data_IF_353857439981
#
_entry.id   IF_353857439981
#
_cell.length_a   1.000
_cell.length_b   1.000
_cell.length_c   1.000
_cell.angle_alpha   90.00
_cell.angle_beta   90.00
_cell.angle_gamma   90.00
#
_symmetry.space_group_name_H-M   'P 1'
#
loop_
_entity.id
_entity.type
_entity.pdbx_description
1 polymer ?
#
# COMPACT_ATOMS: atom_id res chain seq x y z
N UNK A 1 20.92 5.87 -2.24
CA UNK A 1 19.73 5.62 -2.58
C UNK A 1 19.57 4.77 -1.66
N UNK A 2 18.34 5.10 -0.90
CA UNK A 2 17.52 3.71 0.43
C UNK A 2 17.54 2.77 -0.62
N UNK A 3 17.49 1.45 0.31
CA UNK A 3 17.76 0.16 -0.45
C UNK A 3 16.67 -0.03 -1.11
N UNK A 4 15.34 0.18 -0.49
CA UNK A 4 13.62 0.14 -1.28
C UNK A 4 13.82 0.93 -2.79
N UNK A 5 14.75 1.61 -2.57
CA UNK A 5 14.35 2.25 -4.01
C UNK A 5 14.64 1.29 -5.05
N UNK A 6 16.04 1.12 -4.75
CA UNK A 6 16.96 0.21 -5.66
C UNK A 6 16.27 -1.14 -6.24
N UNK A 7 15.33 -1.54 -4.92
CA UNK A 7 14.63 -3.19 -5.22
C UNK A 7 13.03 -2.88 -6.18
N UNK A 8 12.47 -1.69 -5.53
CA UNK A 8 11.36 -0.95 -6.61
C UNK A 8 11.81 -0.88 -7.90
N UNK A 9 12.69 -0.25 -8.20
CA UNK A 9 13.49 0.08 -9.70
C UNK A 9 13.76 -1.18 -10.35
N UNK A 10 13.92 -2.35 -9.86
CA UNK A 10 14.03 -3.16 -10.49
C UNK A 10 12.79 -4.38 -10.39
N UNK A 11 11.55 -4.38 -9.58
CA UNK A 11 10.64 -4.12 -9.83
C UNK A 11 9.67 -3.78 -10.58
N UNK A 12 9.73 -2.70 -11.29
CA UNK A 12 9.10 -1.89 -12.44
C UNK A 12 9.89 -2.87 -13.75
N UNK A 13 10.08 -3.99 -13.60
CA UNK A 13 10.58 -4.55 -15.44
C UNK A 13 9.47 -4.19 -16.56
N UNK A 14 10.33 -3.36 -17.59
CA UNK A 14 9.44 -2.69 -18.54
C UNK A 14 9.06 -1.34 -18.92
N UNK A 15 9.48 -0.91 -17.56
CA UNK A 15 9.29 0.60 -17.09
C UNK A 15 10.97 1.55 -17.88
N UNK A 16 10.84 2.81 -17.94
CA UNK A 16 12.35 3.49 -18.34
C UNK A 16 12.54 4.39 -17.65
N UNK A 17 13.50 4.40 -16.60
CA UNK A 17 13.95 5.44 -15.58
C UNK A 17 14.28 6.41 -16.62
N UNK A 18 13.55 7.70 -16.53
CA UNK A 18 13.98 9.03 -17.32
C UNK A 18 15.66 9.55 -16.68
N UNK A 19 16.25 9.05 -15.56
CA UNK A 19 17.72 8.96 -15.66
C UNK A 19 18.70 8.31 -15.56
N UNK A 20 18.45 7.39 -16.54
CA UNK A 20 19.45 6.28 -17.35
C UNK A 20 19.83 6.72 -18.64
N UNK A 21 21.30 6.61 -19.42
CA UNK A 21 21.54 7.13 -20.52
C UNK A 21 21.03 5.20 -21.32
N UNK A 22 20.22 5.16 -21.99
CA UNK A 22 19.16 4.17 -22.43
C UNK A 22 19.34 4.17 -24.00
N UNK A 23 19.96 3.30 -24.64
CA UNK A 23 19.50 2.86 -26.09
C UNK A 23 18.05 2.75 -26.68
N UNK A 24 18.51 2.93 -27.70
CA UNK A 24 17.13 2.95 -28.55
C UNK A 24 16.07 1.66 -28.37
N UNK A 25 17.07 0.47 -28.59
CA UNK A 25 16.57 -0.70 -28.35
C UNK A 25 15.58 -0.88 -26.90
N UNK A 26 16.26 -0.15 -25.75
CA UNK A 26 15.56 -0.18 -24.71
C UNK A 26 14.31 1.03 -24.90
N UNK A 27 13.94 1.90 -25.19
CA UNK A 27 12.76 2.87 -25.44
C UNK A 27 12.08 2.39 -26.46
N UNK A 28 12.00 1.33 -27.14
CA UNK A 28 11.41 0.23 -27.74
C UNK A 28 10.21 -0.52 -27.38
N UNK A 29 11.20 -1.06 -26.05
CA UNK A 29 10.49 -2.29 -25.57
C UNK A 29 10.02 -1.86 -24.00
N UNK A 30 10.17 -0.70 -23.72
CA UNK A 30 9.66 0.30 -22.80
C UNK A 30 7.82 0.40 -22.61
N UNK A 31 7.39 0.23 -21.63
CA UNK A 31 6.15 0.69 -21.02
C UNK A 31 5.87 1.80 -20.99
N UNK A 32 6.84 2.83 -20.13
CA UNK A 32 7.01 3.85 -20.20
C UNK A 32 7.85 4.76 -19.41
N UNK A 33 8.11 5.69 -19.49
CA UNK A 33 9.37 6.44 -18.73
C UNK A 33 8.35 7.30 -18.07
N UNK A 34 9.34 7.11 -16.37
CA UNK A 34 8.90 7.41 -15.22
C UNK A 34 10.13 8.27 -14.61
N UNK A 35 9.82 9.78 -14.00
CA UNK A 35 11.11 10.20 -13.54
C UNK A 35 10.88 9.47 -12.21
N UNK A 36 12.24 9.23 -11.47
CA UNK A 36 12.93 8.88 -10.31
C UNK A 36 11.89 9.47 -9.09
N UNK A 37 12.28 10.88 -9.27
CA UNK A 37 10.92 11.50 -8.21
C UNK A 37 10.08 11.23 -7.86
N UNK A 38 9.31 10.50 -8.84
CA UNK A 38 8.10 9.80 -9.22
C UNK A 38 8.15 8.69 -7.84
N UNK A 39 8.93 7.76 -8.27
CA UNK A 39 8.98 6.41 -8.11
C UNK A 39 9.24 6.19 -6.38
N UNK A 40 10.36 7.71 -5.66
CA UNK A 40 10.06 8.03 -4.36
C UNK A 40 9.06 8.01 -3.74
N UNK A 41 8.42 9.48 -4.50
CA UNK A 41 6.99 9.60 -3.56
C UNK A 41 5.94 8.37 -3.52
N UNK A 42 5.59 7.16 -4.50
CA UNK A 42 5.17 6.39 -4.74
C UNK A 42 5.60 5.47 -3.63
N UNK A 43 6.79 5.22 -3.27
CA UNK A 43 7.16 4.46 -2.04
C UNK A 43 6.54 4.88 -0.88
N UNK A 44 6.85 6.27 -0.42
CA UNK A 44 6.22 6.77 0.53
C UNK A 44 4.94 6.87 0.89
N UNK A 45 3.88 6.59 -0.11
CA UNK A 45 2.91 6.36 -0.56
C UNK A 45 2.59 4.99 0.16
N UNK A 46 3.09 3.87 -0.77
CA UNK A 46 3.22 2.65 -0.51
C UNK A 46 3.01 2.18 1.27
N UNK A 47 4.30 2.50 1.66
CA UNK A 47 4.80 2.43 2.90
C UNK A 47 3.07 2.76 4.26
N UNK A 48 2.93 3.74 3.58
CA UNK A 48 1.77 4.74 4.16
C UNK A 48 0.41 4.10 4.92
N UNK A 49 0.36 3.66 3.48
CA UNK A 49 -0.81 2.38 2.57
C UNK A 49 -0.39 1.19 3.51
N UNK A 50 0.39 0.77 3.78
CA UNK A 50 0.85 -0.60 4.05
C UNK A 50 0.59 -0.70 5.95
N UNK A 51 1.26 0.53 6.34
CA UNK A 51 1.25 0.88 7.42
C UNK A 51 -0.48 1.15 8.15
N UNK A 52 -1.18 1.93 7.36
CA UNK A 52 -2.17 1.75 7.69
C UNK A 52 -3.32 0.82 7.10
N UNK A 53 -3.11 -0.41 6.99
CA UNK A 53 -3.68 -1.52 6.00
C UNK A 53 -3.35 -2.35 7.06
N UNK A 54 -1.96 -2.57 7.93
CA UNK A 54 -1.64 -3.70 8.72
C UNK A 54 -2.28 -2.84 9.95
N UNK A 55 -2.34 -1.70 10.32
CA UNK A 55 -2.68 -1.12 11.31
C UNK A 55 -1.59 -0.70 12.36
N UNK A 56 -0.22 -1.00 11.95
CA UNK A 56 0.76 -1.29 12.42
C UNK A 56 1.79 0.05 11.84
N UNK A 57 1.94 0.97 13.03
CA UNK A 57 3.27 2.30 12.67
C UNK A 57 4.51 1.48 12.56
N UNK A 58 4.54 0.79 13.55
CA UNK A 58 5.82 0.49 13.91
C UNK A 58 6.44 -0.89 12.78
N UNK A 59 5.52 -0.93 11.66
CA UNK A 59 5.22 -2.07 10.66
C UNK A 59 7.06 -1.94 10.17
N UNK A 60 7.88 -3.07 10.19
CA UNK A 60 9.31 -3.18 9.77
C UNK A 60 9.49 -2.92 8.29
N UNK A 61 9.64 -1.47 7.28
CA UNK A 61 9.92 -1.49 6.11
C UNK A 61 11.02 -1.78 5.50
N UNK A 62 12.24 -1.90 6.31
CA UNK A 62 13.29 -1.93 5.70
C UNK A 62 13.97 -3.16 6.07
N UNK A 63 13.93 -4.17 7.14
CA UNK A 63 14.71 -5.77 7.70
C UNK A 63 13.66 -6.72 6.70
N UNK A 64 12.06 -6.47 7.14
CA UNK A 64 11.20 -7.40 6.97
C UNK A 64 11.29 -7.96 5.24
N UNK A 65 11.57 -8.55 4.72
CA UNK A 65 11.92 -9.10 3.41
C UNK A 65 10.28 -9.28 3.18
N UNK A 66 9.46 -9.37 2.99
CA UNK A 66 7.81 -9.83 3.06
C UNK A 66 7.40 -8.42 2.88
N UNK A 67 7.58 -7.59 3.54
CA UNK A 67 6.91 -6.40 4.03
C UNK A 67 7.58 -5.73 3.12
N UNK A 68 8.83 -5.77 2.89
CA UNK A 68 10.00 -4.71 2.13
C UNK A 68 9.21 -4.97 0.21
N UNK A 69 8.70 -6.81 0.26
CA UNK A 69 8.41 -6.73 -1.04
C UNK A 69 6.93 -6.62 -1.48
N UNK A 70 6.64 -6.42 -0.42
CA UNK A 70 4.97 -6.20 -0.57
C UNK A 70 4.58 -4.37 -0.77
N UNK A 71 5.86 -3.71 0.55
CA UNK A 71 5.41 -2.27 -0.24
C UNK A 71 6.12 -2.24 -2.05
N UNK A 72 7.16 -3.00 -2.32
CA UNK A 72 7.32 -3.08 -4.08
C UNK A 72 6.25 -3.20 -4.55
N UNK A 73 5.72 -4.38 -4.50
CA UNK A 73 4.60 -4.62 -5.15
C UNK A 73 2.86 -3.56 -5.01
N UNK A 74 3.15 -2.59 -4.15
CA UNK A 74 1.83 -1.99 -3.91
C UNK A 74 2.48 -1.06 -4.68
N UNK A 75 3.76 -0.49 -4.50
CA UNK A 75 4.48 1.02 -5.27
C UNK A 75 3.99 0.98 -6.68
N UNK A 76 4.00 -0.55 -7.34
CA UNK A 76 4.17 -0.77 -8.72
C UNK A 76 2.45 -0.70 -8.79
N UNK A 77 1.67 -1.58 -8.19
CA UNK A 77 0.29 -1.81 -8.57
C UNK A 77 -0.11 0.23 -8.60
N UNK A 78 0.41 0.83 -7.51
CA UNK A 78 -0.12 2.53 -8.07
C UNK A 78 0.63 3.41 -8.95
N UNK A 79 1.58 2.88 -9.10
CA UNK A 79 1.95 3.37 -10.32
C UNK A 79 1.48 3.35 -11.92
N UNK A 80 1.21 1.99 -12.41
CA UNK A 80 0.05 1.45 -13.04
C UNK A 80 -1.07 2.15 -12.92
N UNK A 81 -1.85 2.50 -11.81
CA UNK A 81 -3.48 2.82 -11.47
C UNK A 81 -3.32 4.28 -11.91
N UNK A 82 -1.85 5.37 -12.02
CA UNK A 82 -1.71 6.52 -12.18
C UNK A 82 -1.91 6.80 -13.69
N UNK A 83 -0.71 6.08 -14.52
CA UNK A 83 -0.78 6.19 -15.51
C UNK A 83 -2.02 5.73 -16.61
N UNK A 84 -3.50 5.39 -16.47
CA UNK A 84 -4.75 5.48 -16.14
C UNK A 84 -5.51 6.51 -16.10
N UNK A 85 -5.38 7.20 -14.92
CA UNK A 85 -5.60 8.42 -15.00
C UNK A 85 -5.33 9.69 -15.32
N UNK A 86 -4.30 9.65 -15.61
CA UNK A 86 -3.38 10.21 -16.97
C UNK A 86 -4.07 9.81 -18.41
N UNK A 87 -4.43 8.86 -18.64
CA UNK A 87 -5.09 8.84 -20.12
C UNK A 87 -6.33 9.90 -20.40
N UNK A 88 -6.90 10.49 -21.54
CA UNK A 88 -8.13 11.26 -21.47
C UNK A 88 -8.89 10.31 -21.74
N UNK A 89 -9.45 9.58 -21.79
CA UNK A 89 -10.26 8.57 -22.34
C UNK A 89 -9.61 7.13 -21.73
N UNK A 90 -10.09 6.40 -20.12
CA UNK A 90 -9.67 5.42 -19.79
C UNK A 90 -10.65 4.27 -20.85
N UNK A 91 -10.02 3.53 -21.29
CA UNK A 91 -10.56 2.43 -22.09
C UNK A 91 -11.11 0.95 -20.71
N UNK A 92 -12.30 1.60 -20.64
CA UNK A 92 -13.21 0.22 -19.55
C UNK A 92 -12.55 -0.98 -19.69
N UNK A 93 -11.17 -1.76 -20.74
CA UNK A 93 -11.10 -2.89 -20.62
C UNK A 93 -9.28 -2.86 -20.72
N UNK A 94 -8.94 -1.88 -20.21
CA UNK A 94 -7.67 -1.58 -20.26
C UNK A 94 -6.69 -2.47 -19.05
N UNK A 95 -6.00 -3.45 -19.48
CA UNK A 95 -6.00 -4.22 -18.53
C UNK A 95 -4.77 -3.69 -17.75
N UNK A 96 -4.37 -2.36 -17.96
CA UNK A 96 -3.44 -1.56 -16.80
C UNK A 96 -4.06 -1.52 -15.59
N UNK A 97 -5.58 -1.37 -15.74
CA UNK A 97 -6.25 -1.38 -14.26
C UNK A 97 -6.13 -2.75 -13.41
N UNK A 98 -6.77 -3.66 -14.23
CA UNK A 98 -6.51 -5.03 -14.11
C UNK A 98 -5.27 -5.20 -13.18
N UNK A 99 -4.25 -4.80 -14.16
CA UNK A 99 -2.52 -5.40 -13.27
C UNK A 99 -2.38 -4.22 -12.06
N UNK A 100 -2.51 -3.25 -12.03
CA UNK A 100 -2.44 -2.48 -10.81
C UNK A 100 -3.14 -2.68 -9.99
N UNK A 101 -4.46 -3.03 -9.68
CA UNK A 101 -5.30 -3.69 -9.16
C UNK A 101 -5.27 -5.19 -8.36
N UNK A 102 -4.39 -5.94 -8.95
CA UNK A 102 -3.85 -7.35 -8.77
C UNK A 102 -2.83 -7.00 -7.94
N UNK A 103 -1.70 -6.25 -8.37
CA UNK A 103 -0.47 -5.91 -7.86
C UNK A 103 -0.83 -5.34 -6.68
N UNK A 104 -2.20 -4.71 -6.06
CA UNK A 104 -2.18 -4.01 -5.01
C UNK A 104 -3.02 -5.12 -3.99
N UNK A 105 -3.91 -5.85 -4.70
CA UNK A 105 -4.64 -7.01 -4.03
C UNK A 105 -3.62 -7.94 -3.63
N UNK A 106 -2.37 -8.38 -3.82
CA UNK A 106 -1.28 -8.88 -3.49
C UNK A 106 -0.36 -9.04 -2.80
N UNK A 107 0.23 -7.38 -2.54
CA UNK A 107 0.99 -6.63 -1.74
C UNK A 107 -0.35 -6.79 -0.25
N UNK A 108 -1.53 -6.66 -0.50
CA UNK A 108 -2.45 -6.66 1.24
C UNK A 108 -2.41 -8.46 1.52
N UNK A 109 -2.54 -9.14 0.50
CA UNK A 109 -2.28 -10.15 0.85
C UNK A 109 -0.96 -10.96 1.75
N UNK A 110 0.53 -10.35 1.00
CA UNK A 110 1.50 -10.05 1.97
C UNK A 110 1.62 -9.71 3.34
N UNK A 111 0.55 -8.96 3.44
CA UNK A 111 0.49 -8.18 4.40
C UNK A 111 -0.10 -8.57 5.78
N UNK A 112 -0.96 -9.41 5.22
CA UNK A 112 -1.68 -9.79 5.79
C UNK A 112 -1.69 -10.64 7.69
N UNK A 113 -0.78 -11.45 7.34
CA UNK A 113 -0.21 -11.67 8.89
C UNK A 113 0.13 -10.63 9.84
N UNK A 114 0.45 -9.67 8.95
CA UNK A 114 1.21 -8.02 9.97
C UNK A 114 0.10 -7.51 10.40
N UNK A 115 -1.06 -7.94 10.06
CA UNK A 115 -2.39 -6.96 9.98
C UNK A 115 -2.62 -7.17 11.57
N UNK A 116 -2.42 -5.93 13.16
CA UNK A 116 -2.98 -6.15 14.37
C UNK A 116 -4.91 -5.98 13.90
N UNK A 117 -5.20 -6.93 14.85
CA UNK A 117 -6.86 -6.79 14.94
C UNK A 117 -7.22 -4.95 15.56
N UNK A 118 -7.82 -4.47 15.18
CA UNK A 118 -8.49 -3.81 15.66
C UNK A 118 -9.27 -4.27 17.41
N UNK A 119 -8.45 -3.68 18.39
CA UNK A 119 -9.01 -4.47 19.59
C UNK A 119 -10.09 -2.80 19.71
N UNK A 120 -11.26 -3.29 19.23
CA UNK A 120 -12.59 -2.45 19.40
C UNK A 120 -12.59 -2.50 21.22
N UNK A 121 -12.28 -1.28 21.19
CA UNK A 121 -12.59 -0.91 22.95
C UNK A 121 -13.35 -0.77 22.84
N UNK A 122 -14.31 -1.21 23.52
CA UNK A 122 -16.08 -1.24 23.56
C UNK A 122 -16.58 0.16 23.66
N UNK A 123 -17.04 0.55 22.91
CA UNK A 123 -18.73 1.21 22.87
C UNK A 123 -19.31 0.69 23.77
N UNK A 124 -18.76 1.06 25.24
CA UNK A 124 -19.64 1.20 26.18
C UNK A 124 -20.80 2.72 26.51
N UNK A 125 -22.01 2.39 25.73
CA UNK A 125 -22.20 3.81 25.95
C UNK A 125 -22.25 3.85 27.50
N UNK A 126 -22.10 5.08 28.03
CA UNK A 126 -22.53 4.83 29.61
C UNK A 126 -24.09 5.32 29.37
N UNK A 127 -24.54 4.57 30.26
CA UNK A 127 -26.06 4.92 30.33
C UNK A 127 -25.74 4.78 32.21
N UNK A 128 -25.74 5.46 32.55
CA UNK A 128 -26.23 5.65 34.28
C UNK A 128 -27.50 5.02 34.16
N UNK A 129 -27.07 3.93 35.47
CA UNK A 129 -28.85 3.51 36.16
C UNK A 129 -28.57 3.36 38.05
N UNK A 130 -28.67 4.74 38.16
CA UNK A 130 -29.40 4.78 40.18
C UNK A 130 -29.35 3.85 41.34
N UNK A 131 -28.81 4.73 41.93
CA UNK A 131 -28.60 4.26 43.16
C UNK A 131 -30.18 3.44 43.66
N UNK A 132 -30.00 2.30 43.76
CA UNK A 132 -31.43 1.73 45.13
C UNK A 132 -30.93 1.03 45.90
N UNK A 133 -30.63 1.27 47.23
CA UNK A 133 -31.00 0.79 48.50
C UNK A 133 -32.12 0.76 48.51
N UNK A 134 -32.19 -0.98 48.78
CA UNK A 134 -33.32 -1.26 49.46
C UNK A 134 -33.05 -2.26 50.54
N UNK A 135 -33.43 -1.39 51.70
CA UNK A 135 -33.11 -1.85 52.82
C UNK A 135 -35.18 -2.99 52.74
N UNK A 136 -35.08 -3.36 54.10
CA UNK A 136 -35.72 -4.70 54.77
C UNK A 136 -35.68 -5.69 54.49
N UNK A 137 -36.22 -6.55 55.22
CA UNK A 137 -35.66 -7.16 56.76
C UNK A 137 -35.90 -8.56 56.78
N UNK A 138 -35.29 -9.08 57.84
CA UNK A 138 -35.38 -10.22 58.80
C UNK A 138 -36.79 -10.33 59.28
N UNK A 139 -37.70 -11.11 58.78
CA UNK A 139 -39.07 -11.66 59.88
C UNK A 139 -39.01 -13.19 59.62
#
# INVERSE_FOLDING_TARGET
MPANEKKVIASLKGWLIESEELSETTRDRAVKVIKKKYITKYIEKAVKRAKGYTNNQNLDTENNEIVVEAVETWTAGLLWNRELRDQSVPDPGDKVIQTGDALIAEAKEMLSPNVIPVNNTLKSPINRLVIGTAFISDD
#
